data_IF_534816515594
#
_entry.id   IF_534816515594
#
_cell.length_a   1.000
_cell.length_b   1.000
_cell.length_c   1.000
_cell.angle_alpha   90.00
_cell.angle_beta   90.00
_cell.angle_gamma   90.00
#
_symmetry.space_group_name_H-M   'P 1'
#
loop_
_entity.id
_entity.type
_entity.pdbx_description
1 polymer ?
#
# COMPACT_ATOMS: atom_id res chain seq x y z
N UNK A 1 7.22 19.11 -15.57
CA UNK A 1 7.39 17.85 -15.62
C UNK A 1 6.70 16.81 -14.63
N UNK A 2 5.39 16.18 -15.40
CA UNK A 2 5.46 14.70 -14.37
C UNK A 2 6.77 13.96 -14.46
N UNK A 3 6.70 13.22 -12.71
CA UNK A 3 7.78 12.33 -12.79
C UNK A 3 7.69 11.31 -14.22
N UNK A 4 6.84 10.62 -14.53
CA UNK A 4 6.55 9.13 -15.16
C UNK A 4 7.16 10.24 -16.80
N UNK A 5 7.20 11.07 -17.34
CA UNK A 5 7.64 11.74 -18.44
C UNK A 5 8.78 12.88 -18.22
N UNK A 6 9.79 12.46 -17.06
CA UNK A 6 11.04 13.34 -16.52
C UNK A 6 12.35 12.31 -16.61
N UNK A 7 12.94 12.55 -17.77
CA UNK A 7 14.21 11.78 -17.64
C UNK A 7 15.17 12.12 -16.74
N UNK A 8 15.30 13.94 -16.46
CA UNK A 8 16.44 14.30 -15.58
C UNK A 8 16.13 13.10 -14.37
N UNK A 9 15.16 13.02 -14.15
CA UNK A 9 14.64 12.49 -12.52
C UNK A 9 14.96 11.16 -13.00
N UNK A 10 14.25 10.24 -13.60
CA UNK A 10 14.51 8.65 -13.70
C UNK A 10 15.52 8.40 -14.37
N UNK A 11 16.71 9.10 -15.47
CA UNK A 11 18.01 8.68 -15.89
C UNK A 11 19.23 9.55 -14.76
N UNK A 12 18.99 10.52 -14.96
CA UNK A 12 20.35 11.21 -14.77
C UNK A 12 20.99 11.38 -13.44
N UNK A 13 19.30 11.22 -12.41
CA UNK A 13 19.52 11.66 -11.00
C UNK A 13 19.48 9.88 -10.49
N UNK A 14 18.42 9.25 -10.83
CA UNK A 14 17.72 8.07 -10.62
C UNK A 14 19.47 6.74 -10.94
N UNK A 15 19.45 6.66 -12.07
CA UNK A 15 20.56 5.72 -12.76
C UNK A 15 21.67 6.38 -12.40
N UNK A 16 22.03 7.48 -13.15
CA UNK A 16 23.46 7.83 -13.19
C UNK A 16 24.30 8.47 -12.10
N UNK A 17 23.47 9.29 -11.49
CA UNK A 17 24.40 10.10 -9.91
C UNK A 17 24.13 8.81 -8.68
N UNK A 18 22.68 8.60 -8.34
CA UNK A 18 22.62 7.35 -7.57
C UNK A 18 22.16 6.09 -7.56
N UNK A 19 22.95 5.86 -9.10
CA UNK A 19 23.65 4.39 -9.05
C UNK A 19 22.38 3.40 -9.54
N UNK A 20 21.44 3.84 -9.32
CA UNK A 20 19.63 2.81 -9.20
C UNK A 20 20.00 1.52 -10.12
N UNK A 21 19.99 0.25 -9.45
CA UNK A 21 20.01 -0.62 -10.92
C UNK A 21 18.34 -1.51 -11.31
N UNK A 22 17.63 -1.15 -10.13
CA UNK A 22 16.84 -2.03 -10.35
C UNK A 22 15.28 -1.20 -11.35
N UNK A 23 14.07 -2.11 -11.20
CA UNK A 23 12.81 -1.15 -11.90
C UNK A 23 12.53 -0.49 -11.58
N UNK A 24 11.79 0.68 -12.41
CA UNK A 24 11.05 1.31 -12.23
C UNK A 24 9.80 0.92 -12.75
N UNK A 25 8.68 1.69 -12.22
CA UNK A 25 7.44 1.25 -12.21
C UNK A 25 5.94 2.47 -12.35
N UNK A 26 5.26 2.91 -12.79
CA UNK A 26 4.65 3.51 -13.36
C UNK A 26 3.22 3.88 -12.57
N UNK A 27 2.73 4.27 -11.50
CA UNK A 27 1.78 4.41 -10.81
C UNK A 27 0.94 4.13 -11.48
N UNK A 28 -0.45 3.65 -11.25
CA UNK A 28 -1.49 3.31 -11.55
C UNK A 28 -2.24 4.36 -12.55
N UNK A 29 -1.75 3.94 -13.66
CA UNK A 29 -2.36 4.92 -15.13
C UNK A 29 -1.99 5.92 -15.17
N UNK A 30 -0.56 6.34 -14.52
CA UNK A 30 0.42 7.30 -14.83
C UNK A 30 0.87 7.90 -15.94
N UNK A 31 1.32 6.92 -17.27
CA UNK A 31 1.86 7.05 -18.75
C UNK A 31 0.20 7.55 -19.09
N UNK A 32 -1.21 7.09 -18.69
CA UNK A 32 -2.13 7.46 -19.77
C UNK A 32 -2.32 9.11 -18.91
N UNK A 33 -2.00 9.18 -17.88
CA UNK A 33 -2.26 10.65 -17.26
C UNK A 33 -1.04 11.84 -17.91
N UNK A 34 -0.02 11.19 -18.38
CA UNK A 34 0.87 12.18 -18.91
C UNK A 34 -0.73 13.38 -20.40
N UNK A 35 -1.48 12.60 -20.46
CA UNK A 35 -2.15 13.28 -21.55
C UNK A 35 -2.77 14.75 -21.02
N UNK A 36 -3.52 13.88 -19.48
CA UNK A 36 -4.14 15.01 -18.97
C UNK A 36 -3.33 16.22 -17.82
N UNK A 37 -2.54 15.81 -17.72
CA UNK A 37 -1.44 16.63 -17.84
C UNK A 37 -0.66 17.83 -18.59
N UNK A 38 -1.13 17.31 -19.73
CA UNK A 38 -1.06 18.29 -21.38
C UNK A 38 0.69 17.78 -21.40
N UNK A 39 1.40 17.12 -21.37
CA UNK A 39 2.66 16.97 -21.82
C UNK A 39 2.71 15.84 -22.75
N UNK A 40 2.00 15.09 -22.95
CA UNK A 40 1.49 14.21 -24.27
C UNK A 40 0.50 14.73 -24.88
N UNK A 41 0.74 14.69 -26.29
CA UNK A 41 -0.66 14.86 -27.18
C UNK A 41 -1.55 13.58 -27.32
N UNK A 42 -0.73 12.00 -27.28
CA UNK A 42 -2.40 11.31 -27.01
C UNK A 42 -1.27 10.47 -26.87
N UNK A 43 -2.08 8.90 -26.82
CA UNK A 43 -1.50 7.69 -25.77
C UNK A 43 -0.04 7.15 -25.96
N UNK A 44 -0.20 7.52 -27.74
CA UNK A 44 1.10 7.13 -28.42
C UNK A 44 2.24 7.44 -27.99
N UNK A 45 1.89 9.19 -27.63
CA UNK A 45 3.16 10.27 -27.39
C UNK A 45 3.70 9.78 -26.23
N UNK A 46 2.14 9.59 -25.01
CA UNK A 46 2.53 9.32 -23.65
C UNK A 46 3.27 7.93 -23.14
N UNK A 47 3.52 6.92 -23.70
CA UNK A 47 3.78 6.05 -24.35
C UNK A 47 5.20 6.28 -24.60
N UNK A 48 5.91 6.65 -25.61
CA UNK A 48 7.41 7.07 -26.05
C UNK A 48 8.14 8.18 -24.84
N UNK A 49 7.30 9.51 -24.55
CA UNK A 49 7.71 9.84 -23.14
C UNK A 49 8.20 8.94 -21.84
N UNK A 50 7.06 8.28 -22.03
CA UNK A 50 7.49 7.47 -20.60
C UNK A 50 8.69 6.59 -20.44
N UNK A 51 8.47 5.62 -21.69
CA UNK A 51 9.78 4.34 -21.93
C UNK A 51 11.05 5.29 -22.35
N UNK A 52 11.08 6.49 -22.96
CA UNK A 52 12.44 7.47 -22.90
C UNK A 52 12.93 7.84 -21.86
N UNK A 53 11.79 8.52 -21.15
CA UNK A 53 12.33 8.72 -19.92
C UNK A 53 13.08 7.78 -18.87
N UNK A 54 12.55 6.81 -19.07
CA UNK A 54 12.68 5.66 -18.15
C UNK A 54 12.26 4.91 -17.36
N UNK A 55 10.76 4.97 -17.75
CA UNK A 55 9.68 3.82 -16.98
C UNK A 55 9.55 2.67 -17.43
N UNK A 56 10.12 1.58 -16.99
CA UNK A 56 10.42 0.21 -17.65
C UNK A 56 8.77 -0.50 -17.17
N UNK A 57 8.11 -0.11 -15.98
CA UNK A 57 6.98 -1.35 -15.70
C UNK A 57 5.46 -0.64 -16.20
N UNK A 58 4.55 -0.45 -17.00
CA UNK A 58 3.23 0.38 -17.31
C UNK A 58 1.86 -0.37 -15.96
N UNK A 59 1.78 -0.04 -15.16
CA UNK A 59 0.76 0.09 -14.23
C UNK A 59 -0.65 0.65 -14.84
N UNK A 60 -1.73 -0.86 -15.38
CA UNK A 60 -2.86 -0.59 -14.65
C UNK A 60 -3.50 0.32 -16.52
N UNK A 61 -2.83 0.33 -17.48
CA UNK A 61 -3.29 1.00 -18.61
C UNK A 61 -3.26 0.69 -20.30
N UNK A 62 -2.70 -1.06 -20.03
CA UNK A 62 -2.43 -1.71 -21.51
C UNK A 62 -1.52 -0.38 -22.39
N UNK A 63 -0.93 0.73 -22.18
CA UNK A 63 -0.74 1.32 -23.24
C UNK A 63 0.84 0.98 -23.78
N UNK A 64 1.86 0.17 -22.95
CA UNK A 64 3.06 -0.16 -23.40
C UNK A 64 3.15 -1.63 -24.74
N UNK A 65 2.13 -2.63 -23.93
CA UNK A 65 1.44 -3.28 -25.42
C UNK A 65 1.23 -3.23 -26.41
N UNK A 66 0.34 -2.07 -26.29
CA UNK A 66 -0.43 -1.29 -27.26
C UNK A 66 0.42 0.07 -28.24
N UNK A 67 0.93 0.23 -27.97
CA UNK A 67 1.91 1.46 -28.92
C UNK A 67 3.21 1.09 -28.94
N UNK A 68 4.04 0.57 -28.21
CA UNK A 68 5.51 0.20 -28.23
C UNK A 68 5.80 -0.55 -29.20
N UNK A 69 4.98 -1.38 -30.13
CA UNK A 69 5.07 -2.10 -31.56
C UNK A 69 5.50 -1.11 -32.41
N UNK A 70 4.35 -0.26 -32.45
CA UNK A 70 4.30 0.55 -33.58
C UNK A 70 5.50 1.80 -33.21
N UNK A 71 5.21 2.80 -32.09
CA UNK A 71 6.68 3.41 -31.88
C UNK A 71 7.92 2.82 -32.47
N UNK A 72 8.59 1.15 -32.03
CA UNK A 72 9.82 0.74 -32.50
C UNK A 72 10.03 0.92 -33.83
N UNK A 73 8.92 -0.32 -34.35
CA UNK A 73 8.32 0.04 -36.20
C UNK A 73 8.72 1.33 -36.72
N UNK A 74 8.02 2.31 -36.30
CA UNK A 74 8.28 3.63 -36.70
C UNK A 74 9.80 4.43 -36.50
N UNK A 75 10.63 4.04 -35.61
CA UNK A 75 12.05 4.37 -35.10
C UNK A 75 12.09 5.53 -34.07
N UNK A 76 10.80 5.97 -33.65
CA UNK A 76 10.47 6.55 -32.55
C UNK A 76 10.68 6.48 -30.99
N UNK A 77 10.89 4.93 -30.72
CA UNK A 77 11.16 4.46 -29.58
C UNK A 77 12.42 3.43 -30.32
N UNK A 78 13.82 4.07 -29.61
CA UNK A 78 15.34 2.98 -30.07
C UNK A 78 14.95 1.35 -29.28
N UNK A 79 15.35 0.52 -29.56
CA UNK A 79 15.09 -1.02 -29.06
C UNK A 79 15.55 -0.73 -28.00
N UNK A 80 16.84 -0.34 -27.86
CA UNK A 80 17.68 0.06 -26.34
C UNK A 80 17.08 0.01 -25.21
N UNK A 81 15.94 1.41 -25.66
CA UNK A 81 14.98 1.57 -24.45
C UNK A 81 13.89 0.41 -23.94
N UNK A 82 13.62 -0.68 -24.95
CA UNK A 82 12.92 -2.12 -24.65
C UNK A 82 14.17 -2.75 -23.88
N UNK A 83 15.20 -2.87 -24.55
CA UNK A 83 16.24 -4.16 -23.94
C UNK A 83 16.24 -3.53 -22.30
N UNK A 84 16.59 -2.24 -22.39
CA UNK A 84 16.78 -1.91 -20.58
C UNK A 84 15.61 -1.76 -19.97
N UNK A 85 14.72 -1.90 -20.02
CA UNK A 85 13.28 -2.36 -19.75
C UNK A 85 13.24 -3.60 -19.17
N UNK A 86 12.90 -4.58 -20.30
CA UNK A 86 13.03 -5.67 -20.54
C UNK A 86 14.08 -6.47 -18.64
N UNK A 87 14.94 -6.20 -19.48
CA UNK A 87 16.09 -6.64 -18.24
C UNK A 87 16.65 -6.17 -17.09
N UNK A 88 15.65 -5.16 -16.57
CA UNK A 88 15.17 -4.75 -15.81
C UNK A 88 13.90 -5.62 -14.62
N UNK A 89 13.04 -5.75 -15.43
CA UNK A 89 11.73 -6.53 -15.23
C UNK A 89 12.67 -7.72 -14.67
N UNK A 90 13.23 -8.68 -16.12
CA UNK A 90 14.32 -10.28 -15.62
C UNK A 90 15.20 -10.02 -14.99
N UNK A 91 15.56 -9.51 -14.62
CA UNK A 91 17.14 -8.91 -13.09
C UNK A 91 16.42 -8.93 -11.88
N UNK A 92 14.84 -8.25 -11.69
CA UNK A 92 14.45 -7.87 -10.85
C UNK A 92 13.68 -9.85 -10.42
N UNK A 93 13.54 -10.09 -11.39
CA UNK A 93 12.83 -12.25 -11.47
C UNK A 93 13.34 -12.91 -10.73
N UNK A 94 14.92 -12.43 -11.58
CA UNK A 94 16.38 -13.02 -11.16
C UNK A 94 16.62 -12.75 -9.39
N UNK A 95 16.54 -12.05 -8.91
CA UNK A 95 17.24 -12.11 -7.54
C UNK A 95 15.97 -11.93 -6.62
N UNK A 96 14.46 -12.13 -7.34
CA UNK A 96 13.59 -12.53 -6.54
C UNK A 96 13.74 -13.97 -6.62
N UNK A 97 14.85 -14.99 -7.30
CA UNK A 97 15.02 -16.42 -7.54
C UNK A 97 13.82 -17.31 -8.44
N UNK A 98 13.23 -16.64 -9.17
CA UNK A 98 11.68 -17.09 -9.54
C UNK A 98 12.34 -17.70 -11.11
N UNK A 99 13.09 -17.51 -11.27
CA UNK A 99 13.75 -18.65 -12.74
C UNK A 99 14.68 -19.40 -12.21
N UNK A 100 15.39 -20.04 -10.77
CA UNK A 100 15.00 -21.33 -10.07
C UNK A 100 13.95 -22.01 -9.59
N UNK A 101 12.97 -20.87 -9.04
CA UNK A 101 11.69 -21.72 -8.98
C UNK A 101 11.00 -20.61 -8.50
N UNK A 102 9.71 -20.71 -9.94
CA UNK A 102 8.45 -19.78 -9.72
C UNK A 102 7.74 -19.88 -8.86
N UNK A 103 7.40 -20.90 -7.81
CA UNK A 103 6.64 -21.03 -6.61
C UNK A 103 7.70 -20.49 -5.14
N UNK A 104 8.69 -20.25 -5.41
CA UNK A 104 9.77 -20.38 -3.80
C UNK A 104 8.88 -19.48 -2.96
N UNK A 105 7.58 -18.70 -3.09
CA UNK A 105 6.99 -17.99 -1.66
C UNK A 105 5.94 -18.71 -1.20
N UNK A 106 5.23 -19.98 -2.02
CA UNK A 106 3.92 -20.66 -2.08
C UNK A 106 4.43 -22.24 -0.86
N UNK A 107 5.53 -22.15 -0.74
CA UNK A 107 6.01 -23.52 -0.47
C UNK A 107 5.32 -24.58 -0.78
N UNK A 108 5.57 -25.86 -0.65
CA UNK A 108 4.82 -27.12 -1.68
C UNK A 108 3.10 -27.06 -1.87
N UNK A 109 3.21 -28.12 -2.92
CA UNK A 109 1.63 -28.25 -3.29
C UNK A 109 0.79 -28.41 -2.23
N UNK A 110 -0.26 -27.86 -2.15
CA UNK A 110 -1.36 -28.16 -0.72
C UNK A 110 -0.51 -27.61 0.53
N UNK A 111 0.36 -26.76 0.58
CA UNK A 111 0.71 -26.75 1.99
C UNK A 111 0.26 -25.45 2.86
N UNK A 112 -0.53 -24.38 1.87
CA UNK A 112 -0.69 -23.25 2.63
C UNK A 112 -2.45 -23.34 2.98
N UNK A 113 -2.20 -23.48 4.17
CA UNK A 113 -3.52 -23.22 5.48
C UNK A 113 -4.89 -22.62 4.33
N UNK A 114 -5.75 -23.14 4.25
CA UNK A 114 -6.95 -23.24 3.64
C UNK A 114 -7.69 -21.90 4.16
N UNK A 115 -7.41 -21.11 5.55
CA UNK A 115 -8.01 -20.12 5.76
C UNK A 115 -7.02 -19.22 6.30
N UNK A 116 -6.80 -18.34 4.96
CA UNK A 116 -5.71 -16.74 5.37
C UNK A 116 -6.11 -15.94 6.12
N UNK A 117 -7.00 -16.05 6.77
CA UNK A 117 -7.77 -14.90 7.82
C UNK A 117 -7.49 -15.73 9.21
N UNK A 118 -6.67 -16.82 9.72
CA UNK A 118 -7.05 -17.32 10.10
C UNK A 118 -6.20 -16.48 11.41
N UNK A 119 -6.90 -16.42 12.89
CA UNK A 119 -5.94 -15.71 13.54
C UNK A 119 -5.04 -16.21 14.10
N UNK A 120 -4.25 -17.53 13.90
CA UNK A 120 -2.75 -17.86 14.14
C UNK A 120 -2.13 -17.16 13.48
N UNK A 121 -2.33 -17.18 12.10
CA UNK A 121 -1.56 -16.29 10.93
C UNK A 121 -0.99 -14.86 11.69
N UNK A 122 -2.03 -14.36 12.37
CA UNK A 122 -1.62 -13.24 12.88
C UNK A 122 -0.54 -12.72 14.11
N UNK A 123 0.02 -11.44 13.80
CA UNK A 123 0.95 -11.17 14.31
C UNK A 123 1.11 -10.02 15.43
N UNK A 124 -0.20 -10.14 16.08
CA UNK A 124 -0.79 -9.53 17.33
C UNK A 124 -0.04 -8.97 18.11
N UNK A 125 0.91 -9.71 19.12
CA UNK A 125 2.05 -9.22 19.95
C UNK A 125 2.87 -7.97 19.51
N UNK A 126 3.73 -8.33 18.30
CA UNK A 126 4.25 -7.36 17.53
C UNK A 126 3.98 -6.18 17.21
N UNK A 127 2.39 -5.98 17.08
CA UNK A 127 1.75 -4.59 16.39
C UNK A 127 1.49 -4.00 17.30
N UNK A 128 1.20 -5.14 18.48
CA UNK A 128 0.72 -4.15 19.73
C UNK A 128 2.05 -3.71 20.35
N UNK A 129 3.29 -4.19 20.27
CA UNK A 129 4.44 -3.88 20.39
C UNK A 129 4.86 -2.02 19.36
N UNK A 130 4.72 -2.47 18.46
CA UNK A 130 5.33 -1.33 17.45
C UNK A 130 3.96 0.41 17.57
N UNK A 131 2.58 -0.35 17.79
CA UNK A 131 1.20 0.76 18.00
C UNK A 131 1.65 1.44 19.62
N UNK A 132 2.34 1.00 20.53
CA UNK A 132 2.38 1.21 21.82
C UNK A 132 4.00 2.27 21.31
N UNK A 133 4.98 2.22 20.82
CA UNK A 133 6.11 3.21 20.96
C UNK A 133 5.90 4.33 19.89
N UNK A 134 4.73 4.51 19.09
CA UNK A 134 4.10 5.69 18.41
C UNK A 134 3.17 6.37 18.74
N UNK A 135 2.79 6.37 19.88
CA UNK A 135 1.82 7.08 20.84
C UNK A 135 2.17 7.98 21.17
N UNK A 136 1.82 9.75 20.95
CA UNK A 136 2.57 11.03 21.37
C UNK A 136 1.46 11.17 22.48
N UNK A 137 2.00 11.29 23.74
CA UNK A 137 1.18 12.12 24.81
C UNK A 137 1.57 13.37 24.72
N UNK A 138 0.51 14.26 23.89
CA UNK A 138 0.16 15.63 23.89
C UNK A 138 0.18 16.46 24.91
N UNK A 139 -0.60 15.82 26.39
CA UNK A 139 -0.96 17.36 27.70
C UNK A 139 -1.09 15.94 28.44
N UNK A 140 -0.46 16.00 29.69
CA UNK A 140 -0.70 15.43 31.04
C UNK A 140 -0.75 16.43 31.86
N UNK A 141 -2.13 17.21 32.22
CA UNK A 141 -2.55 17.75 32.92
C UNK A 141 -2.49 17.10 34.64
N UNK A 142 -2.50 17.60 35.88
CA UNK A 142 -2.34 17.20 37.38
C UNK A 142 -2.11 15.68 37.36
N UNK A 143 -0.97 14.94 36.68
CA UNK A 143 -0.74 13.80 36.66
C UNK A 143 -1.99 12.75 36.22
N UNK A 144 -2.89 13.17 35.58
CA UNK A 144 -4.20 12.16 35.37
C UNK A 144 -3.76 11.05 34.93
N UNK A 145 -2.73 10.63 33.75
CA UNK A 145 -2.28 9.72 33.52
C UNK A 145 -0.67 8.70 34.42
N UNK A 146 -0.57 7.99 34.37
CA UNK A 146 -1.95 6.33 34.11
C UNK A 146 -2.63 6.54 34.88
N UNK A 147 -4.12 6.10 34.52
CA UNK A 147 -5.00 5.41 35.15
C UNK A 147 -4.99 4.56 35.89
N UNK A 148 -5.77 4.71 37.02
CA UNK A 148 -5.87 3.02 38.06
C UNK A 148 -6.44 2.13 37.06
N UNK A 149 -6.35 0.79 37.43
CA UNK A 149 -7.37 -0.44 37.03
C UNK A 149 -8.40 -0.44 37.84
N UNK A 150 -8.97 0.33 38.96
CA UNK A 150 -9.92 0.24 39.38
C UNK A 150 -10.63 1.83 39.04
N UNK A 151 -10.40 2.48 38.26
CA UNK A 151 -11.29 3.76 37.89
C UNK A 151 -12.22 3.18 37.11
N UNK A 152 -13.74 3.89 37.45
CA UNK A 152 -14.54 3.97 36.47
C UNK A 152 -14.31 5.01 35.44
N UNK A 153 -14.49 4.39 34.22
CA UNK A 153 -14.15 5.21 33.13
C UNK A 153 -15.37 5.03 32.00
N UNK A 154 -16.04 6.36 32.01
CA UNK A 154 -17.00 6.68 30.60
C UNK A 154 -16.04 6.64 29.25
N UNK A 155 -15.98 5.54 28.43
CA UNK A 155 -15.49 5.42 27.26
C UNK A 155 -17.20 6.27 25.72
N UNK A 156 -16.24 7.48 25.65
CA UNK A 156 -17.23 7.84 24.48
C UNK A 156 -16.76 8.63 23.69
N UNK A 157 -17.51 8.72 22.46
CA UNK A 157 -17.17 9.22 20.98
C UNK A 157 -17.00 8.33 19.99
N UNK A 158 -17.04 8.96 19.02
CA UNK A 158 -17.89 7.82 17.21
C UNK A 158 -16.81 7.13 17.40
N UNK A 159 -15.09 7.22 17.86
CA UNK A 159 -14.21 6.19 17.90
C UNK A 159 -14.33 5.36 19.35
N UNK A 160 -15.24 5.22 20.06
CA UNK A 160 -15.08 4.25 20.94
C UNK A 160 -15.09 2.62 21.12
N UNK A 161 -15.54 2.23 20.02
CA UNK A 161 -15.47 1.00 19.89
C UNK A 161 -15.58 0.63 17.75
N UNK A 162 -14.97 1.82 17.12
CA UNK A 162 -14.79 1.53 15.38
C UNK A 162 -14.07 0.89 15.12
N UNK A 163 -13.99 -0.39 14.48
CA UNK A 163 -12.95 -1.60 14.28
C UNK A 163 -12.90 -0.86 12.67
N UNK A 164 -13.11 -0.50 12.08
CA UNK A 164 -12.42 0.42 10.71
C UNK A 164 -11.51 1.24 10.54
N UNK A 165 -12.21 2.04 11.81
CA UNK A 165 -11.03 3.44 11.47
C UNK A 165 -9.85 3.19 12.00
N UNK A 166 -9.40 1.97 13.49
CA UNK A 166 -8.59 2.20 14.10
C UNK A 166 -7.37 1.18 12.79
N UNK A 167 -7.72 0.64 11.88
CA UNK A 167 -6.61 0.46 10.91
C UNK A 167 -6.22 1.22 9.95
N UNK A 168 -6.64 2.45 10.18
CA UNK A 168 -6.11 3.39 9.14
C UNK A 168 -6.98 3.33 7.78
N UNK A 169 -6.10 4.45 6.78
CA UNK A 169 -5.67 3.66 5.31
C UNK A 169 -5.26 3.34 4.89
N UNK A 170 -5.28 2.24 3.11
CA UNK A 170 -4.17 1.71 3.03
C UNK A 170 -3.80 0.33 3.83
N UNK A 171 -5.10 0.15 4.37
CA UNK A 171 -4.90 -1.37 5.58
C UNK A 171 -4.43 -2.81 4.93
N UNK A 172 -4.31 -2.68 3.37
CA UNK A 172 -3.91 -3.99 2.83
C UNK A 172 -5.18 -4.91 2.73
N UNK A 173 -4.76 -6.31 3.24
CA UNK A 173 -5.85 -7.35 3.40
C UNK A 173 -5.83 -7.42 4.83
N UNK A 174 -5.74 -6.32 5.76
CA UNK A 174 -6.61 -6.14 7.18
C UNK A 174 -8.41 -6.45 7.07
N UNK A 175 -8.13 -7.21 7.97
CA UNK A 175 -9.93 -7.73 8.10
C UNK A 175 -10.20 -6.70 9.52
N UNK A 176 -11.40 -6.26 9.40
CA UNK A 176 -11.93 -5.22 9.76
C UNK A 176 -12.49 -6.11 11.21
N UNK A 177 -13.44 -7.21 11.20
CA UNK A 177 -13.81 -8.00 12.62
C UNK A 177 -12.30 -8.33 13.45
N UNK A 178 -11.18 -8.37 13.01
CA UNK A 178 -9.70 -9.22 13.39
C UNK A 178 -9.15 -7.51 14.13
N UNK A 179 -9.60 -6.48 13.59
CA UNK A 179 -8.82 -5.04 14.24
C UNK A 179 -9.26 -4.98 15.78
N UNK A 180 -7.85 -5.29 16.92
CA UNK A 180 -8.39 -5.39 18.17
C UNK A 180 -8.64 -4.03 18.63
N UNK A 181 -9.63 -3.73 19.47
CA UNK A 181 -10.24 -2.79 19.90
C UNK A 181 -10.57 -2.70 21.77
N UNK A 182 -10.34 -1.72 22.53
CA UNK A 182 -10.36 -1.69 23.61
C UNK A 182 -11.40 -2.31 24.38
N UNK A 183 -12.46 -1.35 23.66
CA UNK A 183 -14.10 -1.72 23.96
C UNK A 183 -14.66 -2.53 24.31
N UNK A 184 -13.80 -3.92 23.34
CA UNK A 184 -14.35 -5.32 23.74
C UNK A 184 -13.70 -6.38 24.10
N UNK A 185 -12.36 -5.46 24.96
CA UNK A 185 -11.68 -6.65 25.58
C UNK A 185 -12.04 -6.65 26.98
N UNK A 186 -12.67 -5.43 27.50
CA UNK A 186 -14.01 -5.49 28.78
C UNK A 186 -14.64 -6.37 28.83
N UNK A 187 -15.29 -6.80 28.20
CA UNK A 187 -16.22 -7.55 27.70
C UNK A 187 -16.37 -9.21 27.92
N UNK A 188 -14.59 -9.45 27.50
CA UNK A 188 -14.55 -11.17 27.44
C UNK A 188 -13.74 -11.59 28.91
N UNK A 189 -14.27 -11.25 29.84
CA UNK A 189 -13.20 -11.30 30.76
C UNK A 189 -14.10 -11.64 31.76
N UNK A 190 -14.41 -12.84 32.17
CA UNK A 190 -15.59 -13.09 32.86
C UNK A 190 -14.90 -12.11 34.67
N UNK A 191 -16.01 -10.83 34.93
CA UNK A 191 -16.36 -10.31 35.73
C UNK A 191 -16.66 -9.13 35.65
N UNK A 192 -18.05 -9.32 35.94
CA UNK A 192 -19.09 -8.08 35.71
C UNK A 192 -18.17 -6.76 36.78
N UNK A 193 -17.70 -5.82 36.03
CA UNK A 193 -17.80 -4.38 36.86
C UNK A 193 -17.54 -3.22 35.40
N UNK A 194 -18.55 -3.13 35.65
CA UNK A 194 -19.19 -1.62 34.97
C UNK A 194 -18.47 -0.41 33.86
N UNK A 195 -18.53 -1.39 32.68
CA UNK A 195 -18.41 -0.58 31.18
C UNK A 195 -19.83 -0.54 30.66
N UNK A 196 -20.07 0.74 31.30
CA UNK A 196 -21.36 1.69 30.38
C UNK A 196 -21.35 2.24 28.88
N UNK A 197 -22.33 1.37 27.79
CA UNK A 197 -21.61 1.85 26.67
C UNK A 197 -22.80 2.83 26.46
N UNK A 198 -22.71 3.85 26.24
CA UNK A 198 -24.02 5.07 25.61
C UNK A 198 -23.81 5.19 24.31
N UNK A 199 -24.63 4.47 23.13
CA UNK A 199 -24.66 4.38 21.90
C UNK A 199 -25.48 5.75 20.84
N UNK A 200 -25.33 6.41 20.69
CA UNK A 200 -25.61 7.82 20.12
C UNK A 200 -26.44 7.11 18.79
N UNK A 201 -27.57 6.71 18.84
CA UNK A 201 -28.40 6.33 17.70
C UNK A 201 -28.42 7.25 16.73
N UNK A 202 -28.02 7.02 15.43
CA UNK A 202 -28.27 7.18 13.75
C UNK A 202 -30.00 7.95 14.15
N UNK A 203 -29.95 9.08 14.50
CA UNK A 203 -31.37 9.78 13.81
C UNK A 203 -31.86 9.21 12.01
N UNK A 204 -32.82 8.31 12.00
CA UNK A 204 -33.05 8.23 10.47
C UNK A 204 -33.99 9.80 10.25
N UNK A 205 -33.43 10.74 9.29
CA UNK A 205 -34.52 11.43 8.78
C UNK A 205 -35.62 10.39 7.67
N UNK A 206 -36.96 10.83 8.51
CA UNK A 206 -37.92 10.38 7.57
C UNK A 206 -38.22 11.96 7.30
N UNK A 207 -38.61 12.27 5.52
CA UNK A 207 -38.92 13.18 5.23
C UNK A 207 -38.14 13.81 3.33
#
# INVERSE_FOLDING_TARGET
>A
MPATANPWLLKDLLREQWGFKGITISDHGAIKELIKHGVAADARDAVRLAITSGVDMSMSDEFYDKYLPGLVKDGLVPESDIDRACRDVLNTKYDMGLFTNPYVHLGPAGSDPQDTNAESRLHRAEARVVARKTMVLLKNDKQTLPLSKQATIALVGPMADSQRDVMGSWSAAGVVKQSGHPARRAGAGGGRQGAHFVRQGRQRHAG
#
